data_IF_226342555125
#
_entry.id   IF_226342555125
#
_cell.length_a   1.000
_cell.length_b   1.000
_cell.length_c   1.000
_cell.angle_alpha   90.00
_cell.angle_beta   90.00
_cell.angle_gamma   90.00
#
_symmetry.space_group_name_H-M   'P 1'
#
loop_
_entity.id
_entity.type
_entity.pdbx_description
1 polymer ?
#
# COMPACT_ATOMS: atom_id res chain seq x y z
N UNK A 1 37.69 -14.46 -1.81
CA UNK A 1 36.42 -14.76 -1.52
C UNK A 1 35.07 -14.82 -2.73
N UNK A 2 35.46 -15.94 -3.95
CA UNK A 2 34.57 -15.54 -4.46
C UNK A 2 32.91 -16.19 -5.04
N UNK A 3 32.27 -15.35 -4.54
CA UNK A 3 30.86 -16.03 -4.60
C UNK A 3 30.76 -16.88 -5.92
N UNK A 4 30.24 -18.53 -5.49
CA UNK A 4 30.01 -19.12 -6.36
C UNK A 4 28.92 -19.49 -7.35
N UNK A 5 29.13 -19.11 -8.78
CA UNK A 5 27.93 -18.96 -9.36
C UNK A 5 26.59 -19.94 -9.21
N UNK A 6 26.86 -20.72 -9.00
CA UNK A 6 25.84 -21.73 -7.95
C UNK A 6 25.03 -20.66 -6.69
N UNK A 7 25.93 -19.97 -6.09
CA UNK A 7 25.04 -19.19 -5.47
C UNK A 7 24.24 -17.94 -5.99
N UNK A 8 24.42 -17.63 -6.96
CA UNK A 8 23.54 -16.32 -7.94
C UNK A 8 22.79 -17.15 -8.17
N UNK A 9 22.83 -18.26 -8.55
CA UNK A 9 21.59 -19.48 -9.72
C UNK A 9 20.93 -19.57 -8.42
N UNK A 10 20.81 -19.92 -6.94
CA UNK A 10 20.32 -20.47 -6.34
C UNK A 10 19.26 -19.30 -5.77
N UNK A 11 19.64 -18.31 -5.74
CA UNK A 11 18.68 -16.64 -5.50
C UNK A 11 17.67 -16.56 -6.39
N UNK A 12 17.98 -16.71 -7.69
CA UNK A 12 16.86 -17.07 -8.90
C UNK A 12 16.00 -18.05 -8.72
N UNK A 13 15.65 -19.13 -7.83
CA UNK A 13 14.87 -19.59 -7.43
C UNK A 13 13.33 -19.45 -7.40
N UNK A 14 12.26 -19.79 -8.12
CA UNK A 14 10.97 -18.75 -8.17
C UNK A 14 10.52 -18.99 -6.90
N UNK A 15 10.39 -17.99 -6.15
CA UNK A 15 9.73 -18.29 -4.16
C UNK A 15 8.18 -18.46 -4.24
N UNK A 16 7.75 -19.42 -3.72
CA UNK A 16 6.22 -19.99 -3.63
C UNK A 16 5.61 -18.77 -3.87
N UNK A 17 4.58 -18.32 -4.52
CA UNK A 17 3.87 -17.36 -5.00
C UNK A 17 3.23 -16.97 -3.00
N UNK A 18 3.60 -15.31 -2.53
CA UNK A 18 3.67 -15.03 -1.09
C UNK A 18 1.94 -15.47 -0.88
N UNK A 19 2.12 -15.82 0.21
CA UNK A 19 0.35 -15.74 1.08
C UNK A 19 0.37 -15.00 1.67
N UNK A 20 -0.65 -14.66 1.93
CA UNK A 20 -1.76 -13.34 2.98
C UNK A 20 -1.28 -14.17 4.08
N UNK A 21 -0.51 -13.67 5.43
CA UNK A 21 -0.73 -13.62 6.35
C UNK A 21 -1.43 -13.73 7.20
N UNK A 22 -1.95 -14.28 8.29
CA UNK A 22 -2.70 -14.42 9.40
C UNK A 22 -3.18 -13.03 9.81
N UNK A 23 -2.23 -12.44 10.36
CA UNK A 23 -2.68 -10.58 10.28
C UNK A 23 -3.12 -9.88 9.30
N UNK A 24 -2.71 -10.03 8.05
CA UNK A 24 -2.67 -9.75 7.05
C UNK A 24 -4.82 -9.99 6.42
N UNK A 25 -5.07 -11.18 6.59
CA UNK A 25 -6.26 -11.18 7.00
C UNK A 25 -7.56 -10.93 7.95
N UNK A 26 -6.75 -11.09 8.90
CA UNK A 26 -7.48 -9.81 10.07
C UNK A 26 -8.07 -8.60 9.61
N UNK A 27 -6.44 -8.00 9.43
CA UNK A 27 -6.58 -6.50 8.73
C UNK A 27 -7.97 -6.41 7.29
N UNK A 28 -7.52 -7.12 6.69
CA UNK A 28 -8.56 -7.13 5.77
C UNK A 28 -9.66 -6.73 6.10
N UNK A 29 -10.33 -8.22 7.12
CA UNK A 29 -11.67 -8.05 7.35
C UNK A 29 -12.23 -6.83 8.66
N UNK A 30 -11.06 -6.26 8.87
CA UNK A 30 -11.38 -5.01 9.96
C UNK A 30 -11.98 -3.88 9.22
N UNK A 31 -11.25 -3.48 8.16
CA UNK A 31 -11.89 -2.47 6.89
C UNK A 31 -13.16 -2.67 6.58
N UNK A 32 -13.81 -1.52 6.68
CA UNK A 32 -15.28 -1.32 6.11
C UNK A 32 -15.29 -2.44 4.27
N UNK A 33 -16.84 -2.43 4.18
CA UNK A 33 -16.65 -3.40 2.70
C UNK A 33 -16.81 -2.58 1.84
N UNK A 34 -16.63 -0.95 1.50
CA UNK A 34 -16.31 -0.36 0.33
C UNK A 34 -14.88 0.24 0.18
N UNK A 35 -14.27 0.00 1.40
CA UNK A 35 -12.81 0.37 1.42
C UNK A 35 -11.67 -0.99 1.02
N UNK A 36 -12.46 -2.21 1.53
CA UNK A 36 -11.73 -3.65 1.47
C UNK A 36 -11.34 -3.46 0.10
N UNK A 37 -10.00 -4.34 0.30
CA UNK A 37 -9.29 -4.41 -1.34
C UNK A 37 -9.63 -5.51 -1.35
N UNK A 38 -9.89 -5.97 -2.81
CA UNK A 38 -10.41 -7.60 -3.24
C UNK A 38 -9.44 -7.67 -4.69
N UNK A 39 -8.68 -6.72 -5.14
CA UNK A 39 -8.25 -7.12 -6.58
C UNK A 39 -6.22 -6.91 -5.64
N UNK A 40 -6.23 -6.41 -5.16
CA UNK A 40 -4.81 -5.89 -4.50
C UNK A 40 -4.36 -7.31 -3.67
N UNK A 41 -5.06 -7.73 -2.55
CA UNK A 41 -4.61 -8.64 -1.98
C UNK A 41 -4.25 -9.93 -2.93
N UNK A 42 -4.96 -10.55 -3.63
CA UNK A 42 -4.93 -11.62 -5.28
C UNK A 42 -3.44 -11.52 -6.05
N UNK A 43 -3.65 -10.13 -6.17
CA UNK A 43 -2.58 -9.78 -7.77
C UNK A 43 -1.39 -9.41 -7.12
N UNK A 44 -1.14 -8.86 -5.35
CA UNK A 44 -0.38 -8.42 -5.29
C UNK A 44 -0.07 -8.64 -3.82
N UNK A 45 -0.05 -9.74 -3.25
CA UNK A 45 -0.01 -10.24 -1.90
C UNK A 45 1.00 -9.59 -1.04
N UNK A 46 2.08 -9.57 -1.72
CA UNK A 46 3.61 -8.47 -0.92
C UNK A 46 3.00 -7.00 -0.36
N UNK A 47 2.13 -6.31 -1.00
CA UNK A 47 2.27 -5.11 -0.87
C UNK A 47 0.68 -5.29 0.27
N UNK A 48 0.04 -6.21 0.08
CA UNK A 48 -1.04 -6.08 1.22
C UNK A 48 -0.70 -6.97 2.40
N UNK A 49 0.34 -7.37 2.40
CA UNK A 49 1.13 -8.30 3.69
C UNK A 49 1.71 -6.57 4.06
N UNK A 50 2.67 -6.01 3.31
CA UNK A 50 3.16 -4.75 3.87
C UNK A 50 2.06 -4.01 4.61
N UNK A 51 1.52 -3.36 3.61
CA UNK A 51 -0.06 -2.61 4.42
C UNK A 51 -0.49 -3.00 5.37
N UNK A 52 -0.96 -4.07 5.81
CA UNK A 52 -1.31 -4.93 7.20
C UNK A 52 -0.43 -4.36 8.38
N UNK A 53 0.56 -4.91 7.72
CA UNK A 53 2.05 -4.50 8.82
C UNK A 53 2.41 -3.36 9.04
N UNK A 54 2.08 -2.04 7.98
CA UNK A 54 2.72 -0.84 8.39
C UNK A 54 1.09 0.15 9.04
N UNK A 55 0.17 -0.63 8.74
CA UNK A 55 -1.18 0.26 8.72
C UNK A 55 -1.06 0.70 10.28
N UNK A 56 -0.94 0.47 11.59
CA UNK A 56 -1.40 0.97 12.49
C UNK A 56 -0.52 1.95 12.88
N UNK A 57 0.81 2.25 12.10
CA UNK A 57 1.82 3.85 12.23
C UNK A 57 1.77 4.13 10.81
N UNK A 58 0.91 5.82 11.54
CA UNK A 58 0.37 6.52 10.44
C UNK A 58 1.37 6.89 9.65
N UNK A 59 2.74 7.57 9.92
CA UNK A 59 3.66 8.00 9.53
C UNK A 59 4.00 7.04 8.12
N UNK A 60 4.70 5.66 8.54
CA UNK A 60 5.00 4.65 7.80
C UNK A 60 3.99 3.98 6.74
N UNK A 61 2.88 4.30 7.25
CA UNK A 61 1.32 4.33 5.89
C UNK A 61 1.26 4.88 5.13
N UNK A 62 1.05 6.05 5.50
CA UNK A 62 0.84 7.02 4.73
C UNK A 62 2.44 7.43 3.57
N UNK A 63 3.34 7.53 3.97
CA UNK A 63 4.60 6.99 3.45
C UNK A 63 4.93 5.73 1.97
N UNK A 64 4.17 5.15 2.95
CA UNK A 64 3.85 3.76 1.47
C UNK A 64 2.91 3.74 0.44
N UNK A 65 1.79 4.40 1.41
CA UNK A 65 0.95 4.36 0.27
C UNK A 65 1.11 5.44 -0.67
N UNK A 66 1.80 6.85 -0.75
CA UNK A 66 2.70 7.69 -1.60
C UNK A 66 3.61 7.10 -2.00
N UNK A 67 4.28 6.39 -1.79
CA UNK A 67 5.00 5.49 -2.71
C UNK A 67 4.60 4.60 -3.31
N UNK A 68 3.17 4.03 -3.24
CA UNK A 68 2.62 3.13 -4.40
C UNK A 68 1.97 3.84 -5.41
N UNK A 69 1.26 5.04 -4.79
CA UNK A 69 0.63 6.08 -5.97
C UNK A 69 1.31 6.82 -6.70
N UNK A 70 2.41 7.91 -6.02
CA UNK A 70 3.31 8.44 -6.81
C UNK A 70 4.66 8.11 -7.48
N UNK A 71 4.66 8.12 -8.56
CA UNK A 71 5.59 7.58 -9.50
C UNK A 71 7.07 8.41 -9.09
N UNK A 72 7.81 8.18 -8.12
CA UNK A 72 8.66 9.18 -7.54
C UNK A 72 10.31 8.78 -8.62
N UNK A 73 10.45 7.21 -9.60
CA UNK A 73 11.04 7.12 -9.91
C UNK A 73 11.41 6.96 -11.18
N UNK A 74 10.36 7.30 -12.04
CA UNK A 74 10.49 6.72 -13.14
C UNK A 74 10.31 5.07 -13.81
N UNK A 75 10.08 4.59 -15.09
CA UNK A 75 10.00 3.32 -15.18
C UNK A 75 9.43 1.86 -14.02
N UNK A 76 8.01 2.30 -13.81
CA UNK A 76 7.65 1.25 -13.64
C UNK A 76 6.22 0.96 -14.94
N UNK A 77 6.05 0.03 -14.89
CA UNK A 77 4.43 -0.51 -15.41
C UNK A 77 3.52 -0.04 -14.99
N UNK A 78 3.28 0.60 -13.99
CA UNK A 78 1.92 1.19 -13.15
C UNK A 78 1.16 0.10 -12.59
N UNK A 79 0.23 0.12 -11.92
CA UNK A 79 -0.57 -1.15 -11.72
C UNK A 79 -1.79 -1.06 -12.39
N UNK A 80 -2.65 -1.97 -12.49
CA UNK A 80 -4.11 -2.15 -13.22
C UNK A 80 -4.95 -1.52 -12.40
N UNK A 81 -5.85 -0.97 -13.20
CA UNK A 81 -6.54 0.29 -12.41
C UNK A 81 -7.49 -0.04 -11.36
N UNK A 82 -7.79 -1.29 -11.39
CA UNK A 82 -8.88 -1.95 -9.94
C UNK A 82 -7.72 -1.73 -8.92
N UNK A 83 -6.57 -2.02 -9.32
CA UNK A 83 -5.29 -2.16 -7.77
C UNK A 83 -5.31 -0.85 -7.80
N UNK A 84 -4.90 0.04 -8.63
CA UNK A 84 -4.73 1.30 -8.38
C UNK A 84 -5.97 2.35 -7.58
N UNK A 85 -6.78 2.01 -8.11
CA UNK A 85 -8.30 2.60 -7.63
C UNK A 85 -8.49 2.07 -6.09
N UNK A 86 -8.06 0.46 -5.97
CA UNK A 86 -8.21 0.03 -4.06
C UNK A 86 -7.19 1.00 -3.25
N UNK A 87 -5.80 1.04 -3.82
CA UNK A 87 -4.56 1.87 -2.82
C UNK A 87 -5.35 3.07 -3.28
N UNK A 88 -5.88 3.89 -3.90
CA UNK A 88 -6.26 5.06 -3.50
C UNK A 88 -7.56 5.46 -2.79
N UNK A 89 -8.14 4.82 -3.10
CA UNK A 89 -9.59 4.28 -1.66
C UNK A 89 -9.05 3.87 -0.28
N UNK A 90 -8.20 2.98 -0.25
CA UNK A 90 -7.56 2.88 1.43
C UNK A 90 -6.95 4.17 1.61
N UNK A 91 -6.05 4.98 0.36
CA UNK A 91 -5.49 6.59 1.89
C UNK A 91 -6.33 7.25 1.23
N UNK A 92 -7.47 7.77 1.06
CA UNK A 92 -8.83 8.36 1.25
C UNK A 92 -9.59 8.03 2.44
N UNK A 93 -9.15 6.68 2.97
CA UNK A 93 -10.39 6.44 4.32
C UNK A 93 -9.72 6.85 4.99
N UNK A 94 -8.20 5.67 4.35
CA UNK A 94 -7.06 6.34 6.06
C UNK A 94 -7.17 7.87 6.67
N UNK A 95 -6.81 8.66 5.40
CA UNK A 95 -6.48 10.33 5.59
C UNK A 95 -7.85 10.90 6.13
N UNK A 96 -9.27 10.66 5.82
CA UNK A 96 -10.16 10.86 6.18
C UNK A 96 -10.91 10.28 7.38
N UNK A 97 -10.80 9.12 7.78
CA UNK A 97 -11.32 7.92 8.87
C UNK A 97 -10.68 7.67 9.85
N UNK A 98 -9.84 7.28 9.70
CA UNK A 98 -8.56 7.00 10.27
C UNK A 98 -7.38 8.15 11.18
N UNK A 99 -7.15 9.06 10.54
CA UNK A 99 -5.98 10.28 10.90
C UNK A 99 -6.52 11.35 10.27
N UNK A 100 -7.63 12.06 10.24
CA UNK A 100 -8.42 13.36 10.05
C UNK A 100 -7.22 14.60 10.13
N UNK A 101 -6.31 14.88 9.27
CA UNK A 101 -5.89 15.58 9.13
C UNK A 101 -6.19 17.14 9.90
N UNK A 102 -6.03 17.56 10.22
CA UNK A 102 -6.87 18.75 11.50
C UNK A 102 -6.59 19.65 10.59
N UNK A 103 -7.63 20.36 9.60
CA UNK A 103 -7.60 20.87 8.32
C UNK A 103 -6.67 22.60 8.82
N UNK A 104 -5.55 22.43 7.94
CA UNK A 104 -4.77 23.27 8.56
C UNK A 104 -5.15 24.83 8.09
N UNK A 105 -4.54 25.89 8.63
CA UNK A 105 -5.30 27.52 9.21
C UNK A 105 -5.11 27.60 7.26
N UNK A 106 -4.31 27.07 6.78
CA UNK A 106 -3.90 27.13 4.81
C UNK A 106 -5.45 26.89 4.37
N UNK A 107 -5.75 25.66 4.81
CA UNK A 107 -6.49 24.80 3.97
C UNK A 107 -7.93 25.55 3.95
N UNK A 108 -8.66 26.19 5.06
CA UNK A 108 -9.22 27.16 5.34
C UNK A 108 -9.56 28.56 4.72
N UNK A 109 -8.43 28.62 4.84
CA UNK A 109 -7.77 30.07 3.68
C UNK A 109 -8.73 29.58 2.61
N UNK A 110 -8.07 28.66 1.91
CA UNK A 110 -8.32 28.29 0.03
C UNK A 110 -9.85 28.10 0.32
N UNK A 111 -10.02 27.28 1.32
CA UNK A 111 -11.83 27.12 1.44
C UNK A 111 -12.72 28.72 1.07
N UNK A 112 -12.36 29.16 2.00
CA UNK A 112 -12.99 30.65 1.96
C UNK A 112 -12.73 31.46 1.15
N UNK A 113 -11.89 31.33 -0.21
CA UNK A 113 -12.06 32.04 -1.36
C UNK A 113 -12.50 31.66 -2.60
N UNK A 114 -13.58 30.71 -2.26
CA UNK A 114 -14.62 30.20 -3.77
C UNK A 114 -16.08 30.51 -3.00
#
# INVERSE_FOLDING_TARGET
MRESLEDVIARRRPQPPEALVADTIKWLAGLPADVRPTALPVQFVRIANALARVWSDHRRCLEYLDDLLIDRRGGRQGFPFDVALEIAGLKDYYETSIHPTAQTAWDLIIAMRR
#
